data_IF_096626556144
#
_entry.id   IF_096626556144
#
_cell.length_a   1.000
_cell.length_b   1.000
_cell.length_c   1.000
_cell.angle_alpha   90.00
_cell.angle_beta   90.00
_cell.angle_gamma   90.00
#
_symmetry.space_group_name_H-M   'P 1'
#
loop_
_entity.id
_entity.type
_entity.pdbx_description
1 polymer ?
#
# COMPACT_ATOMS: atom_id res chain seq x y z
N UNK A 1 23.71 14.43 -22.81
CA UNK A 1 22.43 13.85 -22.42
C UNK A 1 22.40 12.15 -21.80
N UNK A 2 22.95 12.01 -21.12
CA UNK A 2 22.91 10.58 -20.54
C UNK A 2 22.08 9.61 -21.03
N UNK A 3 22.42 8.93 -22.11
CA UNK A 3 21.34 7.55 -22.87
C UNK A 3 20.89 7.08 -21.24
N UNK A 4 19.74 7.01 -20.56
CA UNK A 4 19.25 6.18 -19.77
C UNK A 4 18.92 4.77 -20.92
N UNK A 5 20.22 3.90 -20.73
CA UNK A 5 19.67 2.74 -21.70
C UNK A 5 18.92 1.66 -20.15
N UNK A 6 17.97 0.92 -20.84
CA UNK A 6 16.79 0.15 -19.88
C UNK A 6 18.08 -0.94 -19.68
N UNK A 7 18.20 -0.78 -18.18
CA UNK A 7 18.91 -2.06 -17.49
C UNK A 7 18.13 -3.16 -17.10
N UNK A 8 17.40 -3.97 -17.77
CA UNK A 8 16.82 -5.08 -17.27
C UNK A 8 16.90 -5.44 -15.53
N UNK A 9 16.11 -5.68 -14.94
CA UNK A 9 16.36 -5.97 -13.26
C UNK A 9 15.54 -6.91 -12.95
N UNK A 10 15.11 -8.09 -13.50
CA UNK A 10 14.51 -9.42 -13.16
C UNK A 10 14.44 -9.51 -11.75
N UNK A 11 15.37 -9.79 -11.14
CA UNK A 11 15.70 -10.02 -9.79
C UNK A 11 15.18 -9.13 -8.75
N UNK A 12 15.07 -7.47 -8.57
CA UNK A 12 14.17 -6.74 -8.59
C UNK A 12 13.11 -6.93 -8.86
N UNK A 13 12.51 -7.33 -10.14
CA UNK A 13 10.75 -7.19 -10.42
C UNK A 13 10.48 -8.59 -9.55
N UNK A 14 11.18 -9.92 -9.84
CA UNK A 14 11.08 -10.62 -9.06
C UNK A 14 10.71 -10.29 -7.69
N UNK A 15 11.11 -9.76 -7.05
CA UNK A 15 12.01 -9.21 -5.28
C UNK A 15 10.49 -8.69 -5.01
N UNK A 16 10.48 -7.47 -5.87
CA UNK A 16 8.87 -6.53 -5.78
C UNK A 16 7.54 -7.48 -5.63
N UNK A 17 7.77 -8.35 -6.60
CA UNK A 17 6.12 -8.96 -6.98
C UNK A 17 5.97 -10.39 -5.86
N UNK A 18 7.25 -10.73 -5.04
CA UNK A 18 7.40 -11.67 -3.99
C UNK A 18 6.46 -10.77 -2.50
N UNK A 19 7.33 -9.67 -2.53
CA UNK A 19 7.18 -8.80 -1.48
C UNK A 19 5.53 -8.07 -1.74
N UNK A 20 5.06 -8.18 -2.94
CA UNK A 20 3.53 -7.85 -2.90
C UNK A 20 2.11 -9.31 -2.51
N UNK A 21 3.26 -10.34 -2.92
CA UNK A 21 2.75 -11.59 -2.56
C UNK A 21 2.67 -12.00 -1.58
N UNK A 22 3.29 -11.44 -0.31
CA UNK A 22 3.09 -11.93 1.34
C UNK A 22 2.18 -11.35 1.93
N UNK A 23 1.48 -11.89 2.52
CA UNK A 23 0.23 -12.00 3.40
C UNK A 23 0.88 -10.83 5.04
N UNK A 24 1.02 -9.67 4.57
CA UNK A 24 1.82 -8.67 5.62
C UNK A 24 0.58 -8.56 6.42
N UNK A 25 0.96 -8.80 7.70
CA UNK A 25 0.01 -8.15 8.66
C UNK A 25 -0.56 -7.19 8.49
N UNK A 26 -1.91 -6.80 8.19
CA UNK A 26 -2.20 -5.57 8.25
C UNK A 26 -2.67 -4.80 9.59
N UNK A 27 -2.77 -3.69 9.96
CA UNK A 27 -3.17 -3.26 11.29
C UNK A 27 -4.37 -3.75 11.58
N UNK A 28 -5.28 -3.56 12.43
CA UNK A 28 -6.32 -3.94 13.15
C UNK A 28 -7.41 -2.70 12.07
N UNK A 29 -8.50 -3.25 11.79
CA UNK A 29 -9.27 -2.09 11.58
C UNK A 29 -9.56 -0.64 12.23
N UNK A 30 -9.52 -1.36 13.88
CA UNK A 30 -9.49 0.21 14.45
C UNK A 30 -8.67 1.17 14.14
N UNK A 31 -7.23 0.49 14.27
CA UNK A 31 -5.97 1.40 14.22
C UNK A 31 -6.18 1.91 12.68
N UNK A 32 -6.71 1.55 11.81
CA UNK A 32 -6.68 2.08 10.39
C UNK A 32 -7.70 2.83 10.42
N UNK A 33 -8.84 2.79 11.17
CA UNK A 33 -9.95 4.20 11.64
C UNK A 33 -9.43 5.27 11.81
N UNK A 34 -8.78 5.15 13.07
CA UNK A 34 -8.16 5.61 13.87
C UNK A 34 -6.79 7.00 13.11
N UNK A 35 -6.08 6.39 11.58
CA UNK A 35 -4.89 6.61 11.30
C UNK A 35 -6.11 7.41 10.11
N UNK A 36 -7.21 7.29 9.48
CA UNK A 36 -7.74 7.86 8.71
C UNK A 36 -8.50 9.24 9.27
N UNK A 37 -9.02 9.09 10.80
CA UNK A 37 -9.27 10.29 11.13
C UNK A 37 -8.09 10.80 11.32
N UNK A 38 -7.11 11.23 12.06
CA UNK A 38 -5.88 11.40 11.87
C UNK A 38 -5.00 12.34 10.69
N UNK A 39 -5.63 11.44 9.41
CA UNK A 39 -4.96 12.43 8.24
C UNK A 39 -5.96 13.04 7.82
N UNK A 40 -7.50 12.96 7.71
CA UNK A 40 -8.64 13.70 7.47
C UNK A 40 -8.60 14.98 8.55
N UNK A 41 -8.03 15.24 9.88
CA UNK A 41 -8.21 16.07 10.76
C UNK A 41 -7.01 17.38 9.93
N UNK A 42 -5.78 16.70 10.10
CA UNK A 42 -4.80 17.00 9.01
C UNK A 42 -4.62 17.43 7.77
N UNK A 43 -6.13 17.54 7.18
CA UNK A 43 -6.32 17.62 5.73
C UNK A 43 -5.13 16.90 4.54
N UNK A 44 -4.51 15.57 4.94
CA UNK A 44 -3.59 14.79 4.10
C UNK A 44 -4.40 13.89 3.42
N UNK A 45 -4.29 14.23 2.33
CA UNK A 45 -5.84 13.53 0.96
C UNK A 45 -4.40 12.18 0.59
N UNK A 46 -3.39 12.28 1.06
CA UNK A 46 -2.87 10.52 0.58
C UNK A 46 -2.81 10.01 2.07
N UNK A 47 -3.12 10.52 2.90
CA UNK A 47 -3.00 10.12 4.00
C UNK A 47 -4.45 9.12 4.41
N UNK A 48 -5.44 10.06 3.97
CA UNK A 48 -6.38 9.67 3.82
C UNK A 48 -7.06 8.23 2.47
N UNK A 49 -6.07 8.28 1.47
CA UNK A 49 -6.77 7.64 0.27
C UNK A 49 -5.73 6.29 0.63
N UNK A 50 -4.66 6.66 1.22
CA UNK A 50 -4.39 4.94 1.85
C UNK A 50 -4.73 4.33 2.86
N UNK A 51 -4.98 5.27 3.93
CA UNK A 51 -5.41 4.59 4.93
C UNK A 51 -7.31 3.64 4.89
N UNK A 52 -7.68 4.54 3.83
CA UNK A 52 -9.34 4.07 3.35
C UNK A 52 -8.72 2.80 2.76
N UNK A 53 -7.77 2.66 1.49
CA UNK A 53 -7.62 1.22 1.06
C UNK A 53 -7.14 0.24 1.74
N UNK A 54 -6.82 0.51 2.68
CA UNK A 54 -6.02 -0.07 3.88
C UNK A 54 -7.46 -1.11 4.69
N UNK A 55 -7.98 -0.04 4.95
CA UNK A 55 -9.12 -0.33 5.58
C UNK A 55 -10.20 -1.52 4.97
N UNK A 56 -9.95 -0.84 3.75
CA UNK A 56 -11.19 -2.08 3.12
C UNK A 56 -10.10 -3.18 2.46
N UNK A 57 -9.06 -3.38 2.56
CA UNK A 57 -8.28 -4.35 2.42
C UNK A 57 -8.38 -5.22 3.42
N UNK A 58 -8.49 -5.00 4.69
CA UNK A 58 -8.34 -5.61 5.76
C UNK A 58 -9.87 -6.00 6.68
N UNK A 59 -10.95 -5.56 6.32
CA UNK A 59 -12.41 -5.62 6.93
C UNK A 59 -12.95 -6.64 5.45
N UNK A 60 -12.31 -6.34 4.15
CA UNK A 60 -13.14 -7.31 3.11
C UNK A 60 -11.87 -7.55 2.21
N UNK A 61 -11.24 -9.04 2.94
CA UNK A 61 -9.84 -9.31 1.99
C UNK A 61 -10.15 -10.25 0.38
N UNK A 62 -11.47 -10.50 0.16
CA UNK A 62 -11.69 -10.78 -0.98
C UNK A 62 -11.65 -9.71 -2.00
N UNK A 63 -11.04 -8.64 -1.68
CA UNK A 63 -11.19 -6.95 -2.63
C UNK A 63 -9.53 -7.11 -3.24
N UNK A 64 -8.66 -8.23 -3.20
CA UNK A 64 -7.42 -8.23 -3.70
C UNK A 64 -6.87 -9.38 -4.59
N UNK A 65 -7.90 -10.66 -4.43
CA UNK A 65 -8.00 -11.79 -5.37
C UNK A 65 -7.91 -11.22 -7.12
#
# INVERSE_FOLDING_TARGET
>A
MTARSYIPRPTEHAAIRAACRSARPTPSVPALMAALLDANERRDREGVALAAHRVVRAAAPEVGE
#
